data_IF_139597829677
#
_entry.id   IF_139597829677
#
_cell.length_a   1.000
_cell.length_b   1.000
_cell.length_c   1.000
_cell.angle_alpha   90.00
_cell.angle_beta   90.00
_cell.angle_gamma   90.00
#
_symmetry.space_group_name_H-M   'P 1'
#
loop_
_entity.id
_entity.type
_entity.pdbx_description
1 polymer ?
#
# COMPACT_ATOMS: atom_id res chain seq x y z
N UNK A 1 5.05 -23.63 -6.19
CA UNK A 1 5.65 -23.08 -4.95
C UNK A 1 4.61 -23.80 -3.79
N UNK A 2 5.53 -24.86 -2.70
CA UNK A 2 4.07 -24.70 -1.67
C UNK A 2 4.21 -23.45 -0.75
N UNK A 3 3.47 -22.92 0.22
CA UNK A 3 3.45 -22.23 0.69
C UNK A 3 4.61 -22.10 2.31
N UNK A 4 4.85 -23.64 2.51
CA UNK A 4 6.25 -24.01 3.55
C UNK A 4 7.30 -23.35 2.79
N UNK A 5 7.81 -23.30 1.44
CA UNK A 5 8.99 -22.99 1.10
C UNK A 5 9.23 -21.68 0.80
N UNK A 6 8.14 -20.65 0.99
CA UNK A 6 8.26 -19.38 0.72
C UNK A 6 8.32 -18.54 2.39
N UNK A 7 8.03 -18.92 3.07
CA UNK A 7 8.32 -18.90 4.86
C UNK A 7 9.74 -19.33 5.04
N UNK A 8 10.33 -20.46 4.30
CA UNK A 8 11.63 -20.77 4.88
C UNK A 8 12.39 -19.63 4.01
N UNK A 9 11.84 -19.23 2.62
CA UNK A 9 12.77 -18.48 2.19
C UNK A 9 13.07 -17.18 2.64
N UNK A 10 12.20 -16.55 3.23
CA UNK A 10 12.04 -15.17 3.92
C UNK A 10 12.63 -15.41 5.58
N UNK A 11 12.40 -16.07 6.47
CA UNK A 11 12.50 -16.51 7.50
C UNK A 11 14.34 -16.01 7.60
N UNK A 12 15.12 -16.16 6.76
CA UNK A 12 16.32 -15.97 6.69
C UNK A 12 17.18 -14.78 6.41
N UNK A 13 16.07 -14.17 5.97
CA UNK A 13 15.96 -12.72 4.79
C UNK A 13 16.34 -11.08 6.25
N UNK A 14 17.42 -10.50 6.07
CA UNK A 14 17.11 -9.30 7.29
C UNK A 14 16.47 -8.13 6.45
N UNK A 15 15.67 -8.05 7.51
CA UNK A 15 14.79 -6.99 6.53
C UNK A 15 14.79 -5.67 7.12
N UNK A 16 15.43 -4.81 6.14
CA UNK A 16 15.23 -3.64 6.61
C UNK A 16 13.69 -2.54 6.58
N UNK A 17 13.72 -1.44 6.80
CA UNK A 17 12.81 -0.23 6.84
C UNK A 17 12.75 -0.05 5.63
N UNK A 18 11.03 -0.46 4.86
CA UNK A 18 10.73 0.20 3.98
C UNK A 18 10.34 1.93 3.77
N UNK A 19 10.18 2.45 5.05
CA UNK A 19 10.15 4.10 5.33
C UNK A 19 10.80 3.56 6.82
N UNK A 20 11.71 5.59 6.57
CA UNK A 20 12.12 5.74 7.97
C UNK A 20 11.64 5.75 9.20
N UNK A 21 11.58 4.50 10.09
CA UNK A 21 10.66 4.52 11.25
C UNK A 21 11.60 4.74 12.50
N UNK A 22 11.27 5.20 13.31
CA UNK A 22 12.13 5.84 14.69
C UNK A 22 11.29 5.68 16.13
N UNK A 23 12.42 5.11 17.54
CA UNK A 23 10.90 4.74 18.44
C UNK A 23 10.18 6.05 18.92
N UNK A 24 10.44 7.04 18.26
CA UNK A 24 9.29 8.22 18.19
C UNK A 24 8.49 8.40 17.84
N UNK A 25 8.30 7.44 16.65
CA UNK A 25 7.56 7.74 15.78
C UNK A 25 6.04 7.28 16.01
N UNK A 26 5.09 7.21 15.60
CA UNK A 26 3.44 7.12 16.22
C UNK A 26 3.19 6.57 14.82
N UNK A 27 2.02 5.51 15.19
CA UNK A 27 1.66 4.62 14.10
C UNK A 27 -0.37 4.54 13.88
N UNK A 28 -0.79 5.22 13.02
CA UNK A 28 -2.76 5.13 12.99
C UNK A 28 -2.86 4.33 12.13
N UNK A 29 -3.82 2.85 12.51
CA UNK A 29 -4.24 2.20 11.87
C UNK A 29 -5.76 3.13 11.25
N UNK A 30 -5.60 3.30 9.66
CA UNK A 30 -6.66 3.74 9.10
C UNK A 30 -7.87 2.89 8.84
N UNK A 31 -9.18 3.36 9.25
CA UNK A 31 -10.37 2.27 9.11
C UNK A 31 -11.11 2.76 7.71
N UNK A 32 -10.48 2.16 6.70
CA UNK A 32 -11.03 2.43 5.32
C UNK A 32 -12.60 1.39 4.66
N UNK A 33 -12.65 0.67 5.83
CA UNK A 33 -14.21 -0.23 5.49
C UNK A 33 -15.23 1.00 5.21
N UNK A 34 -16.52 0.01 4.53
CA UNK A 34 -17.33 0.96 4.70
C UNK A 34 -18.74 1.06 5.61
N UNK A 35 -17.63 0.42 6.83
CA UNK A 35 -18.39 0.99 8.37
C UNK A 35 -18.47 2.49 8.50
N UNK A 36 -16.89 2.65 8.22
CA UNK A 36 -16.24 4.42 9.17
C UNK A 36 -17.50 5.43 8.61
N UNK A 37 -18.33 6.03 9.35
CA UNK A 37 -19.42 6.87 9.24
C UNK A 37 -18.74 8.07 8.89
N UNK A 38 -17.17 8.37 9.16
CA UNK A 38 -16.65 9.49 8.54
C UNK A 38 -15.52 10.27 7.12
N UNK A 39 -15.89 8.68 6.98
CA UNK A 39 -15.18 8.34 5.42
C UNK A 39 -15.96 7.98 4.32
N UNK A 40 -16.91 8.54 3.91
CA UNK A 40 -17.97 9.29 3.05
C UNK A 40 -17.87 8.82 1.35
N UNK A 41 -18.61 8.77 0.99
CA UNK A 41 -18.40 8.57 -0.57
C UNK A 41 -17.79 9.76 -1.53
N UNK A 42 -18.13 10.79 -1.28
CA UNK A 42 -17.96 12.00 -1.99
C UNK A 42 -16.24 12.40 -1.36
N UNK A 43 -16.09 11.98 -0.02
CA UNK A 43 -14.46 11.91 0.57
C UNK A 43 -13.06 11.36 -0.48
N UNK A 44 -14.05 9.79 -0.55
CA UNK A 44 -13.34 8.56 -1.41
C UNK A 44 -12.98 8.71 -2.39
N UNK A 45 -14.22 9.37 -3.13
CA UNK A 45 -14.37 9.92 -4.98
C UNK A 45 -13.38 10.89 -5.39
N UNK A 46 -12.91 11.83 -4.33
CA UNK A 46 -12.10 13.13 -4.73
C UNK A 46 -10.93 13.03 -4.20
N UNK A 47 -9.81 12.45 -5.03
CA UNK A 47 -8.54 13.10 -4.48
C UNK A 47 -7.81 13.63 -4.06
N UNK A 48 -8.19 15.29 -3.61
CA UNK A 48 -8.03 16.40 -2.92
C UNK A 48 -8.73 16.03 -1.44
N UNK A 49 -10.10 15.62 -1.52
CA UNK A 49 -10.88 15.75 -0.39
C UNK A 49 -9.99 14.14 0.72
N UNK A 50 -9.84 12.98 -0.21
CA UNK A 50 -9.29 11.91 0.65
C UNK A 50 -8.17 12.31 1.36
N UNK A 51 -7.31 13.26 0.64
CA UNK A 51 -5.57 13.00 0.67
C UNK A 51 -5.73 14.26 2.12
N UNK A 52 -6.65 15.12 1.83
CA UNK A 52 -7.05 16.01 3.39
C UNK A 52 -7.66 15.17 4.40
N UNK A 53 -8.97 14.49 4.49
CA UNK A 53 -8.66 13.13 5.25
C UNK A 53 -8.00 12.65 5.93
N UNK A 54 -7.34 12.17 5.09
CA UNK A 54 -6.15 11.16 5.70
C UNK A 54 -5.21 12.20 6.45
N UNK A 55 -4.86 13.40 5.83
CA UNK A 55 -3.91 14.19 6.19
C UNK A 55 -4.39 14.62 8.00
N UNK A 56 -5.47 14.82 8.28
CA UNK A 56 -6.43 15.25 9.48
C UNK A 56 -6.33 14.27 10.75
N UNK A 57 -6.26 13.39 9.96
CA UNK A 57 -6.33 11.89 10.58
C UNK A 57 -5.04 11.64 11.95
N UNK A 58 -4.17 11.61 10.84
CA UNK A 58 -2.79 11.54 11.22
C UNK A 58 -3.08 12.72 12.12
N UNK A 59 -2.99 13.89 11.39
CA UNK A 59 -2.54 15.36 12.71
C UNK A 59 -3.49 15.14 14.17
N UNK A 60 -4.98 14.79 14.03
CA UNK A 60 -5.91 14.51 14.93
C UNK A 60 -5.18 13.87 16.25
N UNK A 61 -4.31 12.81 15.77
CA UNK A 61 -3.89 11.68 16.55
C UNK A 61 -2.20 11.77 16.79
N UNK A 62 -1.51 13.02 15.96
CA UNK A 62 -0.16 13.28 16.28
C UNK A 62 0.45 11.78 16.00
N UNK A 63 0.10 10.65 14.73
CA UNK A 63 0.41 10.06 14.33
C UNK A 63 1.34 10.56 13.12
N UNK A 64 2.68 9.76 13.49
CA UNK A 64 3.99 9.94 12.15
C UNK A 64 3.44 9.01 10.75
N UNK A 65 2.33 8.20 10.82
CA UNK A 65 2.55 7.37 9.23
C UNK A 65 0.73 6.91 10.00
N UNK A 66 0.28 6.65 8.68
CA UNK A 66 -1.12 5.84 8.40
C UNK A 66 -0.57 4.84 8.08
N UNK A 67 -1.80 3.65 8.43
CA UNK A 67 -0.80 2.30 7.94
C UNK A 67 -2.35 1.55 8.05
N UNK A 68 -2.65 0.97 6.21
CA UNK A 68 -3.40 0.21 5.76
C UNK A 68 -3.16 -1.43 6.22
N UNK A 69 -4.32 -1.72 6.48
CA UNK A 69 -3.97 -3.33 6.31
C UNK A 69 -3.78 -3.91 5.11
N UNK A 70 -3.52 -5.34 4.99
CA UNK A 70 -3.27 -6.41 4.06
C UNK A 70 -4.77 -7.08 4.15
N UNK A 71 -5.14 -7.75 2.75
CA UNK A 71 -6.00 -8.33 2.61
C UNK A 71 -7.46 -8.24 3.10
N UNK A 72 -7.70 -6.25 3.34
CA UNK A 72 -8.39 -5.94 3.40
C UNK A 72 -10.06 -5.78 1.93
N UNK A 73 -11.37 -5.87 2.64
CA UNK A 73 -12.46 -5.80 1.48
C UNK A 73 -12.49 -4.22 1.45
N UNK A 74 -12.07 -3.58 0.51
CA UNK A 74 -11.62 -2.29 0.67
C UNK A 74 -12.77 -1.71 -0.79
N UNK A 75 -14.28 -1.41 -0.13
CA UNK A 75 -15.40 -0.73 -1.04
C UNK A 75 -14.91 0.11 -1.67
N UNK A 76 -13.87 1.03 -1.31
CA UNK A 76 -13.19 2.06 -1.69
C UNK A 76 -12.97 2.07 -3.10
N UNK A 77 -12.36 1.35 -3.76
CA UNK A 77 -12.23 1.00 -5.32
C UNK A 77 -13.25 0.21 -6.29
N UNK A 78 -14.61 0.37 -5.38
CA UNK A 78 -15.22 -0.14 -6.28
C UNK A 78 -15.95 0.40 -7.63
N UNK A 79 -15.20 2.04 -7.73
CA UNK A 79 -16.01 2.66 -8.72
C UNK A 79 -14.65 3.33 -9.54
N UNK A 80 -13.54 2.69 -9.41
CA UNK A 80 -12.86 3.06 -11.10
C UNK A 80 -13.39 2.35 -11.90
N UNK A 81 -13.88 3.26 -13.14
CA UNK A 81 -13.96 1.69 -14.42
C UNK A 81 -12.93 0.62 -14.80
N UNK A 82 -11.74 1.33 -14.32
CA UNK A 82 -10.75 0.43 -14.05
C UNK A 82 -10.43 -0.92 -13.19
N UNK A 83 -11.50 -0.84 -12.44
CA UNK A 83 -11.21 -2.04 -11.51
C UNK A 83 -12.73 -2.55 -11.52
N UNK A 84 -13.23 -2.21 -12.46
CA UNK A 84 -14.25 -3.68 -12.89
C UNK A 84 -16.08 -3.05 -12.33
N UNK A 85 -16.90 -2.20 -12.83
CA UNK A 85 -18.05 -1.82 -13.34
C UNK A 85 -18.27 -2.42 -13.79
N UNK A 86 -19.39 -3.90 -13.79
CA UNK A 86 -20.01 -4.78 -14.51
C UNK A 86 -19.23 -5.65 -15.20
N UNK A 87 -17.95 -6.08 -14.81
CA UNK A 87 -16.97 -7.32 -14.72
C UNK A 87 -17.40 -8.18 -13.72
N UNK A 88 -17.20 -9.40 -14.12
CA UNK A 88 -17.53 -10.72 -13.74
C UNK A 88 -16.76 -11.19 -12.01
N UNK A 89 -15.36 -10.50 -12.02
CA UNK A 89 -14.32 -10.22 -11.10
C UNK A 89 -14.10 -8.97 -11.04
N UNK A 90 -14.69 -8.36 -9.89
CA UNK A 90 -14.66 -6.85 -9.48
C UNK A 90 -13.26 -6.82 -8.45
N UNK A 91 -12.40 -6.24 -8.42
CA UNK A 91 -10.78 -6.20 -7.52
C UNK A 91 -11.60 -5.17 -6.46
N UNK A 92 -11.77 -5.69 -6.21
CA UNK A 92 -11.98 -5.45 -4.48
C UNK A 92 -11.22 -5.52 -3.12
N UNK A 93 -10.46 -6.51 -3.47
CA UNK A 93 -9.99 -7.29 -2.17
C UNK A 93 -8.85 -6.27 -2.31
N UNK A 94 -8.04 -5.51 -1.43
CA UNK A 94 -6.60 -4.64 -1.36
C UNK A 94 -5.40 -5.98 -0.99
N UNK A 95 -4.83 -6.89 -1.84
CA UNK A 95 -3.41 -7.33 -1.50
C UNK A 95 -2.20 -6.32 -1.51
N UNK A 96 -2.22 -5.57 -1.13
CA UNK A 96 -0.79 -4.72 -0.72
C UNK A 96 -0.96 -3.80 0.27
N UNK A 97 -0.01 -3.22 0.50
CA UNK A 97 -0.25 -2.76 2.51
C UNK A 97 0.82 -1.20 2.03
N UNK A 98 -0.50 -0.03 2.30
CA UNK A 98 -0.29 1.12 2.26
C UNK A 98 0.30 2.20 4.03
N UNK A 99 1.34 2.65 3.52
CA UNK A 99 1.74 3.64 4.31
C UNK A 99 1.28 5.10 3.64
N UNK A 100 0.43 6.19 4.62
CA UNK A 100 0.32 7.54 4.94
C UNK A 100 1.29 7.71 5.47
N UNK A 101 2.42 8.64 4.56
CA UNK A 101 3.05 10.32 5.07
C UNK A 101 3.14 11.09 4.13
N UNK A 102 4.32 12.09 4.75
CA UNK A 102 4.79 13.38 3.95
C UNK A 102 4.76 12.92 2.65
N UNK A 103 4.68 13.82 1.92
CA UNK A 103 5.49 13.95 0.21
C UNK A 103 6.62 14.07 0.79
N UNK A 104 7.34 13.36 -0.32
CA UNK A 104 9.11 12.97 -0.04
C UNK A 104 9.54 12.35 0.88
N UNK A 105 8.78 11.35 2.02
CA UNK A 105 9.04 10.11 2.70
C UNK A 105 10.30 9.85 1.73
N UNK A 106 11.20 8.96 2.23
CA UNK A 106 12.07 8.26 1.38
C UNK A 106 11.21 6.48 1.66
N UNK A 107 11.88 6.02 0.60
CA UNK A 107 11.47 4.73 0.55
C UNK A 107 12.60 4.00 -0.11
N UNK A 108 12.62 2.48 0.74
CA UNK A 108 13.50 1.83 0.74
C UNK A 108 13.70 0.43 0.18
N UNK A 109 13.84 0.19 -0.52
CA UNK A 109 13.83 -1.59 -0.51
C UNK A 109 14.16 -2.46 0.59
N UNK A 110 13.44 -3.42 0.89
CA UNK A 110 13.38 -3.90 2.33
C UNK A 110 14.62 -5.09 2.49
N UNK A 111 15.12 -5.07 1.03
CA UNK A 111 16.44 -6.16 1.54
C UNK A 111 17.29 -5.79 0.08
N UNK A 112 17.96 -6.32 -0.12
CA UNK A 112 19.09 -6.31 -1.32
C UNK A 112 18.08 -6.76 -2.71
N UNK A 113 18.14 -5.87 -4.00
CA UNK A 113 17.02 -6.10 -4.45
C UNK A 113 17.44 -5.46 -5.92
N UNK A 114 17.23 -6.40 -7.10
CA UNK A 114 17.26 -5.54 -8.36
C UNK A 114 16.17 -5.22 -9.56
N UNK A 115 16.21 -4.07 -9.57
CA UNK A 115 15.17 -3.49 -9.98
C UNK A 115 15.02 -4.07 -11.61
N UNK A 116 13.29 -5.08 -11.38
CA UNK A 116 13.40 -4.98 -12.39
C UNK A 116 12.16 -5.05 -13.41
N UNK A 117 11.72 -3.24 -13.04
CA UNK A 117 10.83 -2.68 -14.34
C UNK A 117 10.36 -1.31 -13.21
N UNK A 118 10.26 -0.09 -14.24
CA UNK A 118 9.24 0.53 -13.61
C UNK A 118 8.83 1.56 -14.76
N UNK A 119 7.31 2.39 -14.21
CA UNK A 119 6.92 2.77 -14.92
C UNK A 119 6.11 4.11 -14.32
N UNK A 120 5.69 4.79 -15.10
CA UNK A 120 4.39 6.40 -14.46
C UNK A 120 3.02 5.65 -15.21
N UNK A 121 1.89 4.91 -14.13
CA UNK A 121 0.69 4.53 -14.58
C UNK A 121 -0.11 6.16 -14.07
N UNK A 122 -0.14 6.85 -15.03
CA UNK A 122 -0.77 7.97 -15.11
C UNK A 122 -2.43 8.41 -15.08
N UNK A 123 -3.21 7.02 -15.26
CA UNK A 123 -4.45 6.82 -15.11
C UNK A 123 -5.22 7.22 -13.63
N UNK A 124 -6.56 7.71 -13.84
CA UNK A 124 -7.05 8.29 -12.74
C UNK A 124 -7.45 6.98 -11.91
N UNK A 125 -6.59 6.78 -10.49
CA UNK A 125 -6.69 5.85 -9.37
C UNK A 125 -5.86 4.74 -9.96
N UNK A 126 -5.09 5.27 -10.86
CA UNK A 126 -3.90 3.51 -11.28
C UNK A 126 -2.59 4.20 -9.89
N UNK A 127 -1.92 3.41 -9.92
CA UNK A 127 -0.51 3.24 -9.31
C UNK A 127 0.23 4.34 -9.54
N UNK A 128 0.68 5.33 -10.32
CA UNK A 128 1.05 6.62 -10.41
C UNK A 128 2.19 6.09 -10.74
N UNK A 129 3.32 6.58 -10.45
CA UNK A 129 4.81 6.41 -10.58
C UNK A 129 5.01 4.81 -9.57
N UNK A 130 5.76 3.85 -10.48
CA UNK A 130 5.94 2.42 -10.05
C UNK A 130 7.11 1.57 -10.18
N UNK A 131 7.51 1.07 -9.33
CA UNK A 131 9.06 0.47 -9.79
C UNK A 131 8.37 -1.10 -8.88
N UNK A 132 8.82 -2.06 -9.49
CA UNK A 132 9.07 -3.42 -9.38
C UNK A 132 10.23 -3.66 -8.80
N UNK A 133 10.70 -4.33 -7.18
CA UNK A 133 12.02 -4.93 -7.21
C UNK A 133 12.31 -6.39 -7.23
N UNK A 134 12.87 -7.50 -7.59
CA UNK A 134 13.28 -8.47 -7.53
C UNK A 134 13.95 -8.75 -6.52
N UNK A 135 13.80 -9.32 -5.60
CA UNK A 135 14.45 -10.19 -4.37
C UNK A 135 15.20 -11.56 -4.51
N UNK A 136 16.07 -11.84 -4.74
CA UNK A 136 16.90 -12.84 -5.07
C UNK A 136 17.29 -13.71 -3.52
N UNK A 137 15.93 -14.52 -3.00
CA UNK A 137 15.95 -15.08 -1.78
C UNK A 137 16.63 -16.56 -1.96
N UNK A 138 18.39 -16.39 -2.61
CA UNK A 138 18.89 -17.63 -2.33
C UNK A 138 17.92 -18.92 -3.53
N UNK A 139 17.10 -20.02 -3.18
CA UNK A 139 16.15 -20.89 -4.15
C UNK A 139 14.72 -20.05 -4.47
N UNK A 140 14.58 -19.10 -4.08
CA UNK A 140 13.01 -18.62 -4.17
C UNK A 140 13.44 -16.95 -5.08
N UNK A 141 12.83 -16.35 -5.64
CA UNK A 141 12.50 -14.92 -6.03
C UNK A 141 11.58 -14.32 -5.73
N UNK A 142 11.12 -13.37 -5.26
CA UNK A 142 10.09 -12.84 -4.82
C UNK A 142 9.83 -11.45 -5.98
N UNK A 143 9.25 -10.48 -6.29
CA UNK A 143 8.80 -9.63 -6.48
C UNK A 143 7.83 -8.91 -5.88
N UNK A 144 8.64 -7.45 -5.41
CA UNK A 144 7.57 -6.03 -4.93
C UNK A 144 7.26 -5.15 -5.72
N UNK A 145 6.12 -4.84 -6.05
CA UNK A 145 5.77 -3.29 -6.25
C UNK A 145 5.39 -2.51 -5.17
N UNK A 146 6.15 -1.17 -5.62
CA UNK A 146 5.90 -0.03 -4.71
C UNK A 146 5.08 1.22 -5.67
N UNK A 147 4.15 1.19 -4.98
CA UNK A 147 3.45 2.35 -5.93
C UNK A 147 2.66 3.26 -5.31
#
# INVERSE_FOLDING_TARGET
MHNADLVHCIEALEIHQTVPFHADNSLFELDLTASNPDLTTDIVSDQVLFTNWIAAQLHDRNATYGIGGYNEHRTIYSRSTHFGIGADEPRRLHLGTDIWGPAGTPVAAFADATVHGFGFNGAHGDYGATIILKYDLGRCAIFALYG
#
